data_IF_779972969841
#
_entry.id   IF_779972969841
#
_cell.length_a   1.000
_cell.length_b   1.000
_cell.length_c   1.000
_cell.angle_alpha   90.00
_cell.angle_beta   90.00
_cell.angle_gamma   90.00
#
_symmetry.space_group_name_H-M   'P 1'
#
loop_
_entity.id
_entity.type
_entity.pdbx_description
1 polymer ?
#
# COMPACT_ATOMS: atom_id res chain seq x y z
N UNK A 1 21.07 -18.00 21.01
CA UNK A 1 22.02 -17.08 20.53
C UNK A 1 21.82 -17.01 18.89
N UNK A 2 21.52 -16.13 18.57
CA UNK A 2 21.38 -15.77 16.88
C UNK A 2 20.75 -14.53 16.62
N UNK A 3 21.98 -13.88 16.81
CA UNK A 3 22.17 -12.48 16.59
C UNK A 3 22.23 -11.91 15.35
N UNK A 4 21.95 -12.44 14.38
CA UNK A 4 22.68 -12.57 12.89
C UNK A 4 21.30 -12.35 11.74
N UNK A 5 20.29 -12.52 12.00
CA UNK A 5 19.39 -12.67 11.18
C UNK A 5 18.37 -11.26 11.21
N UNK A 6 18.71 -10.29 12.02
CA UNK A 6 18.14 -9.14 11.52
C UNK A 6 18.29 -7.90 11.46
N UNK A 7 20.08 -8.42 9.88
CA UNK A 7 20.42 -7.24 10.08
C UNK A 7 20.74 -7.17 8.06
N UNK A 8 20.16 -8.42 7.54
CA UNK A 8 20.04 -8.05 6.00
C UNK A 8 18.68 -7.89 5.57
N UNK A 9 17.95 -7.23 6.34
CA UNK A 9 16.42 -6.41 5.75
C UNK A 9 17.02 -4.67 5.55
N UNK A 10 17.90 -4.27 5.63
CA UNK A 10 18.19 -3.05 5.98
C UNK A 10 18.49 -2.08 5.38
N UNK A 11 19.34 -2.41 3.97
CA UNK A 11 19.89 -1.34 2.87
C UNK A 11 18.87 -1.51 2.05
N UNK A 12 19.09 0.02 1.65
CA UNK A 12 18.90 0.08 0.31
C UNK A 12 18.97 -0.45 -1.19
N UNK A 13 19.98 -0.61 -1.00
CA UNK A 13 20.92 -1.35 -1.81
C UNK A 13 20.37 -3.18 -2.22
N UNK A 14 19.90 -3.65 -0.73
CA UNK A 14 19.34 -4.71 -0.91
C UNK A 14 18.38 -5.03 -1.60
N UNK A 15 17.57 -3.56 -1.23
CA UNK A 15 16.10 -3.37 -1.57
C UNK A 15 15.60 -3.58 -2.82
N UNK A 16 16.93 -2.39 -3.92
CA UNK A 16 17.26 -2.56 -5.13
C UNK A 16 17.31 -4.13 -5.55
N UNK A 17 18.42 -5.13 -5.34
CA UNK A 17 18.37 -6.06 -5.56
C UNK A 17 17.46 -6.97 -5.91
N UNK A 18 16.57 -7.10 -4.01
CA UNK A 18 15.44 -7.93 -4.75
C UNK A 18 14.16 -7.24 -5.48
N UNK A 19 13.93 -6.15 -5.87
CA UNK A 19 13.44 -5.27 -6.91
C UNK A 19 13.43 -6.08 -7.85
N UNK A 20 14.93 -5.82 -8.15
CA UNK A 20 14.95 -6.30 -9.93
C UNK A 20 15.39 -7.69 -9.96
N UNK A 21 15.33 -8.72 -9.24
CA UNK A 21 15.21 -10.17 -9.15
C UNK A 21 13.45 -10.44 -8.93
N UNK A 22 12.73 -9.56 -8.20
CA UNK A 22 11.32 -9.65 -8.78
C UNK A 22 11.01 -8.78 -10.30
N UNK A 23 11.07 -7.96 -10.38
CA UNK A 23 10.75 -7.55 -11.89
C UNK A 23 11.06 -8.60 -12.79
N UNK A 24 11.99 -9.23 -12.88
CA UNK A 24 12.42 -10.54 -13.51
C UNK A 24 11.55 -11.58 -13.28
N UNK A 25 11.25 -12.56 -12.07
CA UNK A 25 10.16 -12.74 -11.94
C UNK A 25 8.77 -12.63 -12.28
N UNK A 26 8.41 -11.03 -12.59
CA UNK A 26 7.28 -10.79 -12.66
C UNK A 26 6.97 -10.78 -14.53
N UNK A 27 8.07 -10.84 -15.25
CA UNK A 27 7.79 -10.84 -16.70
C UNK A 27 8.13 -11.72 -17.18
N UNK A 28 8.75 -12.73 -16.47
CA UNK A 28 8.54 -14.38 -16.85
C UNK A 28 7.14 -15.09 -16.12
N UNK A 29 6.36 -14.45 -14.90
CA UNK A 29 5.40 -15.61 -14.55
C UNK A 29 4.73 -14.02 -14.08
N UNK A 30 3.84 -12.80 -14.45
CA UNK A 30 2.94 -12.23 -14.37
C UNK A 30 1.70 -12.34 -13.66
N UNK A 31 1.29 -13.82 -13.67
CA UNK A 31 0.17 -14.15 -13.11
C UNK A 31 -0.06 -14.67 -11.89
N UNK A 32 1.50 -15.05 -11.00
CA UNK A 32 1.85 -15.28 -10.34
C UNK A 32 1.81 -14.26 -8.84
N UNK A 33 1.76 -13.29 -9.49
CA UNK A 33 2.00 -12.05 -8.65
C UNK A 33 0.70 -11.27 -8.65
N UNK A 34 0.14 -10.36 -7.87
CA UNK A 34 -0.81 -9.24 -7.29
C UNK A 34 -0.37 -7.79 -7.22
N UNK A 35 -0.66 -7.17 -7.94
CA UNK A 35 0.00 -5.72 -7.65
C UNK A 35 -1.38 -5.07 -7.05
N UNK A 36 -0.78 -4.29 -5.88
CA UNK A 36 -1.67 -3.48 -5.01
C UNK A 36 -0.87 -2.25 -5.26
N UNK A 37 -1.33 -1.35 -5.29
CA UNK A 37 -1.29 0.29 -5.40
C UNK A 37 -2.19 1.21 -5.10
N UNK A 38 -2.25 2.22 -4.89
CA UNK A 38 -3.36 3.55 -4.54
C UNK A 38 -2.79 4.79 -4.83
N UNK A 39 -3.92 5.57 -4.26
CA UNK A 39 -3.38 7.27 -4.06
C UNK A 39 -5.05 7.62 -3.29
N UNK A 40 -4.63 8.81 -2.67
CA UNK A 40 -5.61 9.56 -1.88
C UNK A 40 -6.28 10.46 -2.71
N UNK A 41 -7.28 10.63 -2.93
CA UNK A 41 -8.18 11.21 -3.89
C UNK A 41 -8.20 12.81 -3.50
N UNK A 42 -7.01 13.52 -3.43
CA UNK A 42 -6.74 14.62 -2.71
C UNK A 42 -6.95 15.65 -4.05
N UNK A 43 -7.35 15.42 -5.16
CA UNK A 43 -7.35 16.07 -5.88
C UNK A 43 -6.72 15.08 -7.91
N UNK A 44 -6.91 15.76 -8.89
CA UNK A 44 -6.74 15.63 -9.96
C UNK A 44 -5.30 14.82 -10.54
N UNK A 45 -4.72 13.69 -11.05
CA UNK A 45 -3.58 13.42 -11.51
C UNK A 45 -2.99 14.50 -11.97
N UNK A 46 -1.61 14.78 -12.12
CA UNK A 46 -0.49 15.77 -12.82
C UNK A 46 0.95 14.92 -13.56
N UNK A 47 1.10 15.57 -14.48
CA UNK A 47 2.18 14.81 -15.21
C UNK A 47 3.08 13.92 -14.14
N UNK A 48 3.69 14.63 -13.03
CA UNK A 48 4.56 13.97 -12.19
C UNK A 48 3.91 12.96 -11.72
N UNK A 49 2.67 12.67 -11.49
CA UNK A 49 1.95 11.21 -10.95
C UNK A 49 2.12 10.81 -11.97
N UNK A 50 2.00 11.23 -13.45
CA UNK A 50 2.05 10.10 -14.34
C UNK A 50 3.36 9.58 -14.67
N UNK A 51 4.75 10.06 -14.35
CA UNK A 51 6.29 9.98 -14.39
C UNK A 51 6.57 9.31 -13.31
N UNK A 52 6.38 9.69 -12.23
CA UNK A 52 6.56 9.10 -10.78
C UNK A 52 5.69 7.71 -10.71
N UNK A 53 4.58 7.54 -10.78
CA UNK A 53 4.10 6.25 -10.72
C UNK A 53 3.33 5.49 -11.54
N UNK A 54 2.26 6.26 -12.49
CA UNK A 54 1.16 6.00 -13.00
C UNK A 54 1.65 5.31 -14.41
N UNK A 55 2.84 5.17 -15.11
CA UNK A 55 3.57 4.57 -16.02
C UNK A 55 3.86 3.29 -15.52
N UNK A 56 4.69 3.34 -14.63
CA UNK A 56 4.62 2.07 -14.39
C UNK A 56 3.81 0.47 -13.68
N UNK A 57 2.77 1.47 -13.23
CA UNK A 57 1.30 1.06 -12.68
C UNK A 57 1.10 0.07 -14.19
N UNK A 58 1.02 1.42 -15.20
CA UNK A 58 0.25 0.75 -16.88
C UNK A 58 1.28 -0.13 -17.20
N UNK A 59 2.71 -0.19 -17.08
CA UNK A 59 3.65 -0.94 -17.56
C UNK A 59 3.25 -2.75 -17.19
N UNK A 60 3.07 -2.83 -15.50
CA UNK A 60 2.85 -3.62 -14.88
C UNK A 60 1.58 -4.32 -15.29
N UNK A 61 0.33 -3.64 -15.59
CA UNK A 61 -0.71 -4.02 -15.93
C UNK A 61 -1.06 -4.69 -17.37
N UNK A 62 -0.29 -3.72 -18.27
CA UNK A 62 -0.28 -4.68 -19.67
C UNK A 62 0.51 -5.96 -19.75
N UNK A 63 1.74 -6.27 -18.78
CA UNK A 63 2.22 -7.73 -19.04
C UNK A 63 1.22 -8.71 -18.24
N UNK A 64 -0.39 -8.24 -17.62
CA UNK A 64 -0.99 -9.40 -17.04
C UNK A 64 -1.20 -9.36 -15.80
N UNK A 65 -0.27 -8.58 -15.13
CA UNK A 65 -0.31 -8.44 -13.83
C UNK A 65 -1.62 -8.45 -13.08
N UNK A 66 -2.51 -9.40 -12.65
CA UNK A 66 -3.24 -9.02 -11.63
C UNK A 66 -3.64 -7.54 -10.38
N UNK A 67 -3.85 -6.81 -11.22
CA UNK A 67 -3.97 -5.35 -10.49
C UNK A 67 -5.12 -4.77 -9.57
N UNK A 68 -4.95 -4.58 -8.55
CA UNK A 68 -5.60 -3.96 -7.63
C UNK A 68 -5.32 -2.49 -7.25
N UNK A 69 -6.32 -1.72 -7.60
CA UNK A 69 -6.03 0.00 -7.00
C UNK A 69 -7.03 0.52 -6.23
N UNK A 70 -6.53 1.01 -5.31
CA UNK A 70 -7.33 1.22 -3.68
C UNK A 70 -7.39 2.72 -4.03
N UNK A 71 -8.76 3.25 -4.28
CA UNK A 71 -8.55 4.64 -3.50
C UNK A 71 -8.86 4.94 -2.02
N UNK A 72 -7.88 5.40 -1.69
CA UNK A 72 -7.79 5.55 -0.28
C UNK A 72 -8.60 6.89 0.36
N UNK A 73 -9.55 6.72 -0.08
CA UNK A 73 -10.89 8.09 0.13
C UNK A 73 -10.87 8.42 1.54
N UNK A 74 -10.75 7.56 2.90
CA UNK A 74 -11.07 7.08 4.07
C UNK A 74 -9.79 7.80 4.38
N UNK A 75 -8.31 7.54 4.21
CA UNK A 75 -7.25 8.50 4.45
C UNK A 75 -7.19 9.88 4.13
N UNK A 76 -8.13 10.87 3.29
CA UNK A 76 -8.11 11.83 3.44
C UNK A 76 -8.47 12.49 4.60
N UNK A 77 -9.28 11.81 5.64
CA UNK A 77 -9.61 12.20 6.75
C UNK A 77 -8.68 12.67 7.47
N UNK A 78 -7.48 11.48 7.63
CA UNK A 78 -5.88 11.96 8.66
C UNK A 78 -5.51 13.05 8.62
N UNK A 79 -5.54 13.69 7.65
CA UNK A 79 -4.52 15.16 7.68
C UNK A 79 -5.45 16.56 6.87
N UNK A 80 -7.06 15.93 6.93
CA UNK A 80 -7.97 17.31 5.91
C UNK A 80 -8.89 17.45 6.58
N UNK A 81 -9.62 18.24 7.04
CA UNK A 81 -10.63 18.97 7.62
C UNK A 81 -11.48 18.91 6.36
N UNK A 82 -11.70 19.42 5.15
CA UNK A 82 -12.30 19.34 4.63
C UNK A 82 -12.44 18.00 3.68
N UNK A 83 -13.79 17.89 3.43
CA UNK A 83 -14.08 16.40 2.74
C UNK A 83 -15.35 16.72 1.70
N UNK A 84 -15.67 17.94 1.29
CA UNK A 84 -16.54 18.36 0.38
C UNK A 84 -16.35 18.04 -0.89
N UNK A 85 -15.08 17.30 -1.62
CA UNK A 85 -14.90 16.86 -2.91
C UNK A 85 -14.46 15.80 -3.14
N UNK A 86 -14.51 15.07 -2.15
CA UNK A 86 -14.05 13.31 -2.13
C UNK A 86 -14.34 12.58 -2.91
N UNK A 87 -16.00 12.76 -3.65
CA UNK A 87 -16.32 11.71 -4.26
C UNK A 87 -16.31 11.85 -5.94
N UNK A 88 -16.09 13.55 -5.89
CA UNK A 88 -15.73 14.04 -6.96
C UNK A 88 -14.33 13.61 -7.71
N UNK A 89 -13.28 13.45 -6.49
CA UNK A 89 -12.30 13.16 -6.76
C UNK A 89 -11.98 11.91 -6.82
N UNK A 90 -12.67 11.21 -6.36
CA UNK A 90 -12.77 10.34 -6.47
C UNK A 90 -12.93 9.13 -7.70
N UNK A 91 -14.01 10.11 -8.34
CA UNK A 91 -14.78 9.75 -9.64
C UNK A 91 -13.51 10.39 -10.57
N UNK A 92 -12.91 11.51 -10.76
CA UNK A 92 -11.65 12.07 -11.64
C UNK A 92 -10.21 11.37 -11.57
N UNK A 93 -9.98 10.79 -10.27
CA UNK A 93 -9.03 9.82 -9.96
C UNK A 93 -9.42 8.56 -11.24
N UNK A 94 -10.61 8.37 -10.79
CA UNK A 94 -10.87 6.97 -11.53
C UNK A 94 -10.65 6.95 -13.17
N UNK A 95 -11.09 8.23 -13.45
CA UNK A 95 -11.05 8.44 -14.97
C UNK A 95 -9.65 8.82 -15.41
N UNK A 96 -8.90 9.14 -14.64
CA UNK A 96 -7.58 9.42 -15.08
C UNK A 96 -7.07 8.38 -14.80
N UNK A 97 -7.31 7.20 -14.24
CA UNK A 97 -6.31 6.04 -14.20
C UNK A 97 -6.12 5.40 -15.44
N UNK A 98 -8.11 5.18 -16.10
CA UNK A 98 -8.66 4.76 -17.43
C UNK A 98 -7.91 5.67 -18.61
N UNK A 99 -7.53 6.85 -18.52
CA UNK A 99 -6.83 7.40 -19.53
C UNK A 99 -5.62 6.94 -19.55
N UNK A 100 -4.96 6.98 -18.54
CA UNK A 100 -3.60 6.55 -18.84
C UNK A 100 -3.67 5.40 -19.54
N UNK A 101 -4.95 4.38 -19.50
CA UNK A 101 -4.54 3.27 -20.02
C UNK A 101 -4.57 1.94 -19.25
N UNK A 102 -5.03 2.17 -18.01
CA UNK A 102 -5.43 1.01 -17.04
C UNK A 102 -7.26 0.67 -17.51
N UNK A 103 -7.34 -0.51 -17.91
CA UNK A 103 -8.42 -1.45 -18.55
C UNK A 103 -9.18 -1.63 -17.36
N UNK A 104 -10.08 -1.65 -16.94
CA UNK A 104 -11.02 -2.33 -15.74
C UNK A 104 -11.94 -3.52 -16.49
N UNK A 105 -11.89 -3.68 -17.66
CA UNK A 105 -12.09 -4.93 -18.41
C UNK A 105 -11.71 -5.80 -18.46
N UNK A 106 -10.60 -5.78 -18.12
CA UNK A 106 -9.72 -6.81 -18.61
C UNK A 106 -9.77 -8.13 -17.53
N UNK A 107 -11.07 -8.03 -16.90
CA UNK A 107 -11.01 -9.64 -15.84
C UNK A 107 -10.42 -9.40 -14.74
N UNK A 108 -8.72 -8.85 -14.80
CA UNK A 108 -7.79 -8.95 -13.86
C UNK A 108 -7.45 -7.64 -12.73
N UNK A 109 -8.28 -6.77 -13.33
CA UNK A 109 -8.43 -5.16 -12.67
C UNK A 109 -9.25 -5.02 -11.73
N UNK A 110 -9.02 -4.06 -10.61
CA UNK A 110 -9.99 -3.65 -9.96
C UNK A 110 -9.60 -2.40 -9.26
N UNK A 111 -10.55 -1.05 -9.94
CA UNK A 111 -10.19 0.01 -9.15
C UNK A 111 -11.42 0.14 -8.15
N UNK A 112 -11.52 0.33 -6.77
CA UNK A 112 -12.47 0.69 -5.84
C UNK A 112 -11.50 1.83 -4.26
N UNK A 113 -12.54 2.46 -4.27
CA UNK A 113 -12.63 3.49 -3.13
C UNK A 113 -12.95 2.67 -1.80
N UNK A 114 -12.21 3.01 -0.80
CA UNK A 114 -12.81 2.25 0.84
C UNK A 114 -13.78 2.20 1.04
N UNK A 115 -14.51 3.48 0.49
CA UNK A 115 -15.88 3.63 1.12
C UNK A 115 -16.84 2.46 0.59
N UNK A 116 -15.99 2.04 -0.37
CA UNK A 116 -17.49 0.78 -1.43
C UNK A 116 -16.95 -0.42 -1.25
N UNK A 117 -15.96 -1.12 -0.43
CA UNK A 117 -15.72 -2.33 0.44
C UNK A 117 -15.05 -2.43 1.62
N UNK A 118 -16.55 -2.09 2.52
CA UNK A 118 -15.89 -1.73 4.06
C UNK A 118 -15.78 -2.98 4.61
N UNK A 119 -15.62 -4.03 4.12
CA UNK A 119 -14.91 -5.73 4.62
C UNK A 119 -13.57 -5.24 4.87
N UNK A 120 -13.09 -4.66 3.85
CA UNK A 120 -11.36 -4.40 4.11
C UNK A 120 -11.28 -3.75 5.01
N UNK A 121 -11.95 -2.41 6.15
CA UNK A 121 -12.14 -2.13 7.13
C UNK A 121 -11.74 -2.62 8.21
N UNK A 122 -12.95 -3.84 8.24
CA UNK A 122 -12.91 -4.98 9.26
C UNK A 122 -11.49 -5.29 9.32
N UNK A 123 -10.59 -5.64 9.16
CA UNK A 123 -8.76 -5.80 9.18
C UNK A 123 -8.27 -4.96 10.33
N UNK A 124 -8.90 -3.46 10.07
CA UNK A 124 -8.44 -2.47 11.05
C UNK A 124 -7.67 -2.97 12.70
N UNK A 125 -8.89 -3.36 12.99
CA UNK A 125 -9.11 -3.41 14.34
C UNK A 125 -8.09 -4.75 14.68
N UNK A 126 -8.20 -6.23 13.99
CA UNK A 126 -7.26 -7.02 14.38
C UNK A 126 -5.73 -6.68 13.88
N UNK A 127 -5.70 -5.98 13.38
CA UNK A 127 -4.41 -5.33 12.92
C UNK A 127 -3.50 -4.93 14.10
N UNK A 128 -4.61 -3.37 14.58
CA UNK A 128 -3.95 -3.00 15.58
C UNK A 128 -3.74 -3.62 16.82
N UNK A 129 -4.06 -4.69 16.64
CA UNK A 129 -3.76 -5.70 18.15
C UNK A 129 -2.39 -6.34 18.05
N UNK A 130 -1.89 -6.11 16.21
CA UNK A 130 -0.55 -6.92 16.66
C UNK A 130 0.70 -6.07 16.32
N UNK A 131 0.56 -5.00 16.38
CA UNK A 131 1.22 -3.91 16.40
C UNK A 131 1.25 -3.55 17.95
N UNK A 132 2.56 -2.70 18.17
CA UNK A 132 2.58 -1.41 19.27
C UNK A 132 2.58 -0.43 19.14
N UNK A 133 2.50 0.56 20.60
CA UNK A 133 2.61 2.16 20.50
C UNK A 133 4.22 2.61 20.00
N UNK A 134 5.06 1.73 20.49
CA UNK A 134 6.53 2.10 19.95
C UNK A 134 6.91 1.81 18.79
N UNK A 135 6.42 0.83 18.36
CA UNK A 135 6.22 0.73 17.14
C UNK A 135 6.18 1.87 15.85
N UNK A 136 4.49 2.30 16.28
CA UNK A 136 3.99 2.98 15.31
C UNK A 136 4.64 4.24 15.25
N UNK A 137 5.15 4.73 16.72
CA UNK A 137 6.17 6.33 16.98
C UNK A 137 7.28 6.09 16.54
N UNK A 138 7.91 4.95 16.45
CA UNK A 138 9.37 4.83 15.34
C UNK A 138 9.38 4.78 14.08
N UNK A 139 8.22 5.22 13.53
CA UNK A 139 7.67 5.07 11.99
C UNK A 139 8.23 6.22 11.46
N UNK A 140 9.15 6.41 10.46
CA UNK A 140 9.71 7.79 10.46
C UNK A 140 8.79 8.34 9.03
N UNK A 141 8.48 7.87 8.33
CA UNK A 141 7.35 8.19 7.39
C UNK A 141 6.24 9.11 8.04
N UNK A 142 5.60 8.46 9.33
CA UNK A 142 4.57 9.22 9.72
C UNK A 142 5.47 10.41 10.28
N UNK A 143 6.13 10.45 10.92
CA UNK A 143 6.70 11.40 11.74
C UNK A 143 7.25 12.99 10.92
N UNK A 144 7.67 12.45 9.46
CA UNK A 144 7.74 13.59 8.51
C UNK A 144 6.37 13.66 8.17
N UNK A 145 5.23 12.84 7.77
CA UNK A 145 4.13 13.55 7.49
C UNK A 145 3.32 14.38 8.40
N UNK A 146 3.74 14.19 9.68
CA UNK A 146 3.15 15.19 10.70
C UNK A 146 4.02 16.23 10.50
N UNK A 147 4.91 16.04 10.50
CA UNK A 147 5.64 17.65 10.28
C UNK A 147 5.43 18.57 9.27
N UNK A 148 5.00 17.55 7.98
CA UNK A 148 5.43 18.49 6.73
C UNK A 148 3.92 19.10 6.35
N UNK A 149 2.47 18.37 6.99
CA UNK A 149 1.82 19.14 7.14
C UNK A 149 0.98 20.31 8.40
N UNK A 150 2.14 20.24 9.40
CA UNK A 150 2.36 21.37 10.37
C UNK A 150 1.15 21.02 11.33
N UNK A 151 0.76 19.83 11.55
CA UNK A 151 -0.51 19.51 12.28
C UNK A 151 -0.01 19.63 13.97
N UNK A 152 -0.65 20.72 14.62
CA UNK A 152 -0.79 21.00 15.63
C UNK A 152 -1.08 19.98 16.71
N UNK A 153 -2.62 19.23 16.33
CA UNK A 153 -2.90 17.98 16.97
C UNK A 153 -3.28 17.07 16.22
N UNK A 154 -2.45 15.72 16.70
CA UNK A 154 -2.62 14.64 15.51
C UNK A 154 -3.32 13.68 16.13
N UNK A 155 -4.46 13.24 15.27
CA UNK A 155 -5.37 12.52 15.58
C UNK A 155 -4.98 11.20 15.43
N UNK A 156 -5.87 10.03 15.98
CA UNK A 156 -5.69 8.74 16.06
C UNK A 156 -6.22 8.13 14.79
N UNK A 157 -6.24 8.51 13.90
CA UNK A 157 -6.09 8.15 12.32
C UNK A 157 -5.23 8.02 11.72
N UNK A 158 -4.34 9.63 11.68
CA UNK A 158 -2.61 9.65 11.08
C UNK A 158 -1.98 8.97 12.14
N UNK A 159 -2.25 8.76 13.34
CA UNK A 159 -0.86 7.76 14.00
C UNK A 159 -1.32 6.11 13.77
N UNK A 160 -2.87 5.74 12.92
CA UNK A 160 -2.60 4.42 12.65
C UNK A 160 -3.29 4.47 11.16
N UNK A 161 -3.16 5.00 10.47
CA UNK A 161 -3.09 4.93 9.08
C UNK A 161 -2.07 4.13 8.37
N UNK A 162 -1.26 3.80 8.81
CA UNK A 162 -0.28 2.72 8.55
C UNK A 162 -0.37 1.06 8.54
N UNK A 163 -1.10 1.20 9.62
CA UNK A 163 -1.87 -0.47 9.69
C UNK A 163 -3.19 0.12 8.91
N UNK A 164 -4.07 0.78 8.71
CA UNK A 164 -5.29 0.84 7.42
C UNK A 164 -4.33 0.57 6.12
N UNK A 165 -3.05 1.19 5.80
CA UNK A 165 -2.54 0.62 4.65
C UNK A 165 -1.91 -0.55 4.43
N UNK A 166 -1.73 -1.36 5.89
CA UNK A 166 -1.94 -2.97 5.82
C UNK A 166 -2.60 -3.43 5.68
N UNK A 167 -3.72 -2.99 6.09
CA UNK A 167 -5.36 -3.71 5.66
C UNK A 167 -5.53 -3.82 4.44
N UNK A 168 -5.46 -2.58 3.75
CA UNK A 168 -4.93 -2.17 1.74
C UNK A 168 -4.55 -3.96 1.31
N UNK A 169 -3.01 -3.44 1.64
CA UNK A 169 -2.17 -4.47 0.79
C UNK A 169 -2.72 -6.13 0.80
N UNK A 170 -2.79 -6.12 2.41
CA UNK A 170 -3.64 -7.67 3.16
C UNK A 170 -4.49 -8.56 2.78
N UNK A 171 -5.89 -7.63 2.61
CA UNK A 171 -6.91 -7.68 1.89
C UNK A 171 -6.73 -8.65 0.62
N UNK A 172 -6.22 -7.64 -0.31
CA UNK A 172 -6.15 -7.70 -1.83
C UNK A 172 -5.44 -8.92 -1.96
N UNK A 173 -4.53 -9.52 -0.91
CA UNK A 173 -3.55 -11.02 -0.79
C UNK A 173 -2.00 -9.85 -1.71
N UNK A 174 -1.95 -8.53 -1.65
CA UNK A 174 -1.19 -8.40 -2.45
C UNK A 174 0.46 -8.69 -2.30
N UNK A 175 1.35 -9.08 -3.47
CA UNK A 175 2.54 -9.71 -3.40
C UNK A 175 3.62 -8.92 -3.78
N UNK A 176 3.42 -7.70 -4.64
CA UNK A 176 4.28 -6.43 -5.11
C UNK A 176 3.32 -5.31 -4.57
N UNK A 177 4.21 -4.07 -4.64
CA UNK A 177 3.67 -2.72 -4.09
C UNK A 177 4.77 -2.11 -4.70
N UNK A 178 4.45 -1.17 -5.73
CA UNK A 178 5.21 -0.68 -6.49
C UNK A 178 5.28 1.05 -5.29
N UNK A 179 6.99 1.28 -4.81
CA UNK A 179 6.51 1.99 -3.70
C UNK A 179 7.81 3.20 -4.23
N UNK A 180 7.90 4.50 -3.70
CA UNK A 180 9.12 5.14 -3.19
C UNK A 180 9.55 5.09 -2.11
N UNK A 181 10.99 4.87 -1.50
CA UNK A 181 11.53 4.98 -0.39
C UNK A 181 10.82 5.52 0.58
N UNK A 182 10.69 6.51 0.77
CA UNK A 182 9.27 7.16 2.06
C UNK A 182 8.48 5.98 2.26
N UNK A 183 7.99 5.11 1.84
CA UNK A 183 6.98 3.96 1.65
C UNK A 183 7.39 2.47 1.90
N UNK A 184 8.70 2.60 1.94
CA UNK A 184 9.61 1.50 2.57
C UNK A 184 8.99 1.05 4.35
N UNK A 185 8.86 1.50 5.20
CA UNK A 185 8.61 1.83 6.66
C UNK A 185 7.37 1.51 6.63
N UNK A 186 6.40 1.39 5.91
CA UNK A 186 5.01 1.16 6.04
C UNK A 186 4.99 -0.33 5.12
N UNK A 187 5.81 -0.61 4.38
CA UNK A 187 5.45 -2.10 3.50
C UNK A 187 6.29 -2.81 4.39
N UNK A 188 7.36 -2.98 5.50
CA UNK A 188 7.94 -3.18 6.40
C UNK A 188 6.86 -3.69 7.77
N UNK A 189 6.03 -2.83 7.97
CA UNK A 189 5.30 -2.75 9.16
C UNK A 189 3.96 -3.85 8.48
N UNK A 190 3.88 -3.64 7.04
CA UNK A 190 2.40 -4.74 6.55
C UNK A 190 3.36 -6.29 6.68
N UNK A 191 4.23 -6.05 6.39
CA UNK A 191 4.97 -7.54 6.08
C UNK A 191 5.05 -8.10 7.62
N UNK A 192 5.56 -7.44 8.48
CA UNK A 192 5.61 -8.16 9.81
C UNK A 192 4.17 -7.95 10.78
N UNK A 193 3.23 -7.13 10.23
CA UNK A 193 1.77 -7.52 10.73
C UNK A 193 1.44 -8.83 9.76
N UNK A 194 1.52 -9.10 8.68
CA UNK A 194 0.91 -10.74 8.09
C UNK A 194 1.89 -11.58 8.55
N UNK A 195 3.09 -11.38 9.23
CA UNK A 195 3.74 -12.64 9.86
C UNK A 195 2.85 -12.95 10.94
N UNK A 196 2.87 -11.91 11.96
CA UNK A 196 2.49 -12.23 13.58
C UNK A 196 0.97 -12.92 13.09
N UNK A 197 -0.05 -12.17 12.07
CA UNK A 197 -1.27 -12.80 11.67
C UNK A 197 -1.18 -14.57 11.69
N UNK A 198 -0.52 -14.90 10.70
CA UNK A 198 0.44 -15.86 10.60
C UNK A 198 0.15 -16.88 11.42
N UNK A 199 1.81 -16.44 12.00
CA UNK A 199 2.05 -17.05 12.96
C UNK A 199 0.76 -17.07 14.22
N UNK A 200 0.02 -16.31 14.59
CA UNK A 200 -0.76 -16.14 16.03
C UNK A 200 -1.93 -16.93 15.56
N UNK A 201 -3.25 -17.06 14.27
CA UNK A 201 -4.20 -17.32 13.89
C UNK A 201 -4.64 -18.17 12.55
N UNK A 202 -3.50 -18.87 12.27
CA UNK A 202 -2.88 -18.93 11.00
C UNK A 202 -1.75 -19.94 10.58
N UNK A 203 -1.61 -20.44 11.40
CA UNK A 203 -0.36 -21.31 11.94
C UNK A 203 -0.04 -22.01 10.90
N UNK A 204 -0.90 -22.96 10.01
CA UNK A 204 -0.87 -24.52 9.60
C UNK A 204 -0.93 -23.82 7.80
N UNK A 205 -2.11 -22.75 7.99
CA UNK A 205 -2.16 -22.64 6.53
C UNK A 205 -1.96 -21.20 6.22
N UNK A 206 -0.82 -20.40 6.33
CA UNK A 206 -1.11 -18.78 5.82
C UNK A 206 -1.61 -18.61 5.20
N UNK A 207 -2.62 -17.49 5.73
CA UNK A 207 -3.69 -16.36 5.31
C UNK A 207 -2.85 -14.92 4.13
N UNK A 208 -1.99 -14.46 4.79
CA UNK A 208 -1.36 -13.36 4.29
C UNK A 208 -0.28 -13.32 3.53
N UNK A 209 0.16 -13.07 2.37
CA UNK A 209 1.45 -13.22 1.91
C UNK A 209 2.69 -11.63 2.25
N UNK A 210 3.70 -11.88 2.18
CA UNK A 210 4.45 -10.93 2.89
C UNK A 210 4.82 -10.14 1.41
N UNK A 211 4.47 -8.74 1.40
CA UNK A 211 4.43 -7.82 0.22
C UNK A 211 5.91 -7.85 0.05
N UNK A 212 6.26 -7.41 -1.15
CA UNK A 212 7.50 -7.44 -1.76
C UNK A 212 7.60 -5.67 -2.43
N UNK A 213 8.18 -5.10 -2.34
CA UNK A 213 8.54 -3.38 -2.93
C UNK A 213 9.07 -3.62 -4.61
N UNK A 214 8.63 -3.14 -5.45
CA UNK A 214 9.32 -3.19 -6.61
C UNK A 214 9.13 -1.12 -6.95
#
# INVERSE_FOLDING_TARGET
MDTHEHLEYGTFEATLERSRLLEKDILENPTKHKLLTGDRPTGRLHVGHLFGSLQNRVRLHKLGVPTFIVIADYQVLTDRDTYESIAENVLQLTIDYIAAGIDPHDGKTFIFPHSHVPELNQLLLPFLTLVTMAELDRNPTVKEEIAAAGLTRINAGMYTYPVHQAADILFCKGTVVPVGKDQLPHLELTRTIARRFNNRFAEHKPVFPEPQPL
#
